data_IF_382223756835
#
_entry.id   IF_382223756835
#
_cell.length_a   1.000
_cell.length_b   1.000
_cell.length_c   1.000
_cell.angle_alpha   90.00
_cell.angle_beta   90.00
_cell.angle_gamma   90.00
#
_symmetry.space_group_name_H-M   'P 1'
#
loop_
_entity.id
_entity.type
_entity.pdbx_description
1 polymer ?
#
# COMPACT_ATOMS: atom_id res chain seq x y z
N UNK A 1 30.42 15.20 16.53
CA UNK A 1 28.62 15.58 16.91
C UNK A 1 27.93 13.68 16.30
N UNK A 2 27.72 12.97 17.24
CA UNK A 2 26.29 11.57 17.08
C UNK A 2 25.37 12.77 17.44
N UNK A 3 24.67 12.94 16.17
CA UNK A 3 23.09 13.50 16.14
C UNK A 3 22.20 11.70 16.15
N UNK A 4 21.84 11.99 17.01
CA UNK A 4 20.48 11.13 17.75
C UNK A 4 19.32 11.75 16.86
N UNK A 5 19.35 10.71 15.43
CA UNK A 5 18.14 10.83 14.87
C UNK A 5 17.54 9.98 15.69
N UNK A 6 16.48 10.31 15.99
CA UNK A 6 15.11 9.72 16.68
C UNK A 6 14.71 8.57 15.83
N UNK A 7 14.54 7.73 16.07
CA UNK A 7 13.43 6.62 15.06
C UNK A 7 12.46 7.09 13.83
N UNK A 8 11.80 7.64 15.47
CA UNK A 8 10.77 8.68 14.67
C UNK A 8 10.85 9.44 13.39
N UNK A 9 11.98 10.80 13.20
CA UNK A 9 12.32 11.34 12.23
C UNK A 9 12.61 10.87 10.74
N UNK A 10 13.37 9.49 11.10
CA UNK A 10 13.09 8.54 9.92
C UNK A 10 11.91 8.22 9.19
N UNK A 11 10.82 8.10 9.94
CA UNK A 11 9.33 7.27 9.31
C UNK A 11 8.90 8.74 8.77
N UNK A 12 9.22 9.59 9.12
CA UNK A 12 8.20 10.75 8.69
C UNK A 12 8.56 10.93 7.25
N UNK A 13 9.63 10.42 6.88
CA UNK A 13 10.85 10.93 5.36
C UNK A 13 10.38 10.41 4.62
N UNK A 14 9.70 8.91 4.88
CA UNK A 14 9.19 7.79 3.57
C UNK A 14 8.17 8.36 2.39
N UNK A 15 8.63 8.59 1.71
CA UNK A 15 7.69 9.27 1.06
C UNK A 15 6.06 8.18 0.46
N UNK A 16 5.22 8.89 0.98
CA UNK A 16 3.72 8.11 0.75
C UNK A 16 3.64 7.54 -0.81
N UNK A 17 3.64 6.57 -0.79
CA UNK A 17 3.57 6.08 -2.18
C UNK A 17 2.46 5.66 -3.06
N UNK A 18 1.79 6.75 -3.69
CA UNK A 18 0.55 7.31 -4.65
C UNK A 18 0.65 6.20 -6.08
N UNK A 19 0.04 4.92 -5.93
CA UNK A 19 -0.01 4.24 -6.66
C UNK A 19 -1.12 4.18 -7.74
N UNK A 20 -1.49 4.99 -9.19
CA UNK A 20 -2.43 4.39 -9.90
C UNK A 20 -2.32 3.63 -10.61
N UNK A 21 -3.43 2.50 -10.79
CA UNK A 21 -3.99 1.74 -11.52
C UNK A 21 -5.21 1.91 -12.86
N UNK A 22 -4.65 1.96 -13.57
CA UNK A 22 -5.79 1.79 -14.30
C UNK A 22 -6.19 0.58 -14.75
N UNK A 23 -8.07 0.59 -14.64
CA UNK A 23 -8.81 -0.34 -14.83
C UNK A 23 -9.40 -0.41 -16.52
N UNK A 24 -8.52 0.25 -17.29
CA UNK A 24 -8.91 0.06 -18.79
C UNK A 24 -10.10 0.47 -19.49
N UNK A 25 -10.86 1.13 -18.48
CA UNK A 25 -12.33 2.16 -18.50
C UNK A 25 -12.05 3.26 -18.63
N UNK A 26 -11.05 4.13 -18.31
CA UNK A 26 -10.68 5.36 -18.07
C UNK A 26 -10.78 5.90 -16.75
N UNK A 27 -11.19 4.93 -16.10
CA UNK A 27 -11.20 5.27 -14.52
C UNK A 27 -10.00 5.11 -13.52
N UNK A 28 -9.38 5.71 -13.09
CA UNK A 28 -8.10 5.44 -12.00
C UNK A 28 -8.55 5.08 -10.74
N UNK A 29 -7.89 4.23 -10.44
CA UNK A 29 -7.99 3.33 -9.06
C UNK A 29 -7.04 3.95 -8.36
N UNK A 30 -6.84 4.53 -6.80
CA UNK A 30 -5.59 5.40 -6.20
C UNK A 30 -5.44 3.92 -5.25
N UNK A 31 -4.46 3.90 -5.22
CA UNK A 31 -3.43 3.17 -4.13
C UNK A 31 -2.63 3.33 -3.52
N UNK A 32 -3.37 4.26 -2.16
CA UNK A 32 -2.19 4.96 -1.04
C UNK A 32 -1.67 3.93 -0.10
N UNK A 33 -0.14 3.76 -0.18
CA UNK A 33 0.80 3.15 0.63
C UNK A 33 0.96 4.59 2.47
N UNK A 34 0.35 4.38 3.10
CA UNK A 34 0.63 5.28 4.66
C UNK A 34 1.93 4.48 5.30
N UNK A 35 2.52 5.04 6.05
CA UNK A 35 3.63 5.17 7.09
C UNK A 35 2.78 5.83 8.28
N UNK A 36 1.79 5.47 8.78
CA UNK A 36 1.58 6.30 10.05
C UNK A 36 1.97 5.59 11.81
N UNK A 37 3.32 6.63 11.81
CA UNK A 37 4.17 5.86 12.83
C UNK A 37 4.86 4.33 12.89
N UNK A 38 4.82 3.40 13.59
CA UNK A 38 5.49 2.14 13.29
C UNK A 38 4.39 1.24 12.69
N UNK A 39 3.57 1.52 11.56
CA UNK A 39 2.17 0.80 11.42
C UNK A 39 2.69 0.77 9.73
N UNK A 40 2.72 0.14 8.84
CA UNK A 40 2.37 0.51 7.54
C UNK A 40 1.19 -0.11 6.70
N UNK A 41 -0.08 0.72 6.16
CA UNK A 41 -0.93 0.47 5.72
C UNK A 41 -0.81 0.63 4.08
N UNK A 42 -1.55 -0.18 3.43
CA UNK A 42 -1.71 0.46 1.92
C UNK A 42 -3.58 0.84 2.22
N UNK A 43 -4.30 1.70 1.93
CA UNK A 43 -5.40 1.74 1.37
C UNK A 43 -5.52 1.95 0.19
N UNK A 44 -6.95 1.79 -0.43
CA UNK A 44 -7.97 1.83 -1.36
C UNK A 44 -8.67 2.99 -1.51
N UNK A 45 -8.36 3.90 -2.35
CA UNK A 45 -9.89 4.79 -2.95
C UNK A 45 -10.03 4.78 -4.45
N UNK A 46 -11.49 5.46 -4.49
CA UNK A 46 -11.98 5.18 -5.85
C UNK A 46 -11.95 6.83 -6.78
N UNK A 47 -11.74 7.27 -7.67
CA UNK A 47 -11.85 8.10 -8.64
C UNK A 47 -12.30 8.10 -10.26
N UNK A 48 -12.59 9.43 -10.17
CA UNK A 48 -12.46 9.48 -11.87
C UNK A 48 -11.21 10.00 -12.33
N UNK A 49 -10.43 11.13 -11.06
CA UNK A 49 -9.24 11.73 -12.11
C UNK A 49 -8.24 11.42 -10.81
N UNK A 50 -7.11 11.74 -11.50
CA UNK A 50 -5.88 11.67 -10.49
C UNK A 50 -5.77 12.35 -9.60
N UNK A 51 -6.38 13.69 -9.66
CA UNK A 51 -6.08 14.82 -8.33
C UNK A 51 -7.23 14.54 -7.73
N UNK A 52 -8.12 13.65 -7.73
CA UNK A 52 -9.26 13.42 -6.68
C UNK A 52 -10.45 14.79 -7.28
N UNK A 53 -11.45 14.71 -6.22
CA UNK A 53 -11.96 14.75 -4.82
C UNK A 53 -11.44 13.00 -4.59
N UNK A 54 -10.60 12.12 -3.32
CA UNK A 54 -10.91 11.05 -3.15
C UNK A 54 -12.16 10.51 -2.27
N UNK A 55 -12.66 9.27 -2.44
CA UNK A 55 -13.42 8.62 -2.12
C UNK A 55 -12.88 8.36 -0.46
N UNK A 56 -14.08 7.71 0.17
CA UNK A 56 -13.07 7.43 1.91
C UNK A 56 -12.21 5.98 0.97
N UNK A 57 -10.88 6.33 2.06
CA UNK A 57 -10.00 5.72 2.30
C UNK A 57 -10.28 4.15 2.86
N UNK A 58 -9.99 3.03 2.17
CA UNK A 58 -10.59 1.61 2.85
C UNK A 58 -9.38 0.59 2.76
N UNK A 59 -8.57 0.47 3.68
CA UNK A 59 -7.66 -0.39 4.04
C UNK A 59 -7.92 -1.65 3.44
N UNK A 60 -6.54 -1.96 2.81
CA UNK A 60 -6.36 -3.27 2.15
C UNK A 60 -5.38 -4.26 2.53
N UNK A 61 -4.21 -3.54 2.88
CA UNK A 61 -2.95 -4.45 3.35
C UNK A 61 -2.54 -3.92 5.18
N UNK A 62 -2.40 -4.59 5.84
CA UNK A 62 -1.68 -4.18 6.68
C UNK A 62 -0.73 -5.28 7.53
N UNK A 63 0.59 -5.03 7.85
CA UNK A 63 1.59 -5.03 8.79
C UNK A 63 1.80 -4.29 9.97
N UNK A 64 1.80 -5.30 10.52
CA UNK A 64 2.15 -5.25 12.08
C UNK A 64 2.97 -4.17 12.60
N UNK A 65 4.05 -5.11 13.27
CA UNK A 65 5.77 -4.68 13.47
C UNK A 65 6.74 -4.62 12.21
N UNK A 66 6.11 -4.81 10.99
CA UNK A 66 6.90 -4.89 10.07
C UNK A 66 6.91 -3.66 8.86
N UNK A 67 7.83 -3.26 8.46
CA UNK A 67 7.69 -2.21 7.36
C UNK A 67 6.91 -2.63 5.55
N UNK A 68 6.45 -1.42 5.10
CA UNK A 68 5.92 -2.65 3.89
C UNK A 68 6.03 -1.13 2.77
N UNK A 69 6.81 -0.83 2.01
CA UNK A 69 7.10 -0.08 1.08
C UNK A 69 7.08 -0.24 -0.50
N UNK A 70 7.36 0.88 -1.12
CA UNK A 70 7.58 0.82 -2.82
C UNK A 70 6.22 0.38 -3.11
N UNK A 71 5.40 0.34 -2.93
CA UNK A 71 4.14 -0.41 -3.78
C UNK A 71 4.43 -0.27 -5.17
N UNK A 72 3.83 -1.37 -6.01
CA UNK A 72 3.67 -1.24 -7.09
C UNK A 72 1.77 -2.16 -7.37
N UNK A 73 1.83 -1.66 -8.47
CA UNK A 73 0.42 -2.38 -9.05
C UNK A 73 0.76 -2.95 -10.49
N UNK A 74 0.11 -4.56 -11.21
CA UNK A 74 0.99 -5.36 -11.62
C UNK A 74 -0.61 -5.30 -13.00
N UNK A 75 -0.89 -4.58 -13.53
CA UNK A 75 -2.40 -4.64 -14.71
C UNK A 75 -2.27 -5.89 -15.54
N UNK A 76 -0.66 -6.13 -15.95
CA UNK A 76 -0.32 -7.56 -16.85
C UNK A 76 -1.21 -8.80 -16.07
N UNK A 77 -1.37 -8.90 -14.49
CA UNK A 77 -1.98 -9.86 -13.99
C UNK A 77 -3.31 -9.69 -13.55
N UNK A 78 -3.68 -8.60 -14.16
CA UNK A 78 -5.18 -8.31 -13.71
C UNK A 78 -6.40 -9.55 -14.25
N UNK A 79 -6.99 -9.56 -13.35
CA UNK A 79 -8.05 -11.21 -13.78
C UNK A 79 -9.76 -10.25 -13.74
N UNK A 80 -10.98 -11.27 -14.70
CA UNK A 80 -12.55 -11.03 -14.43
C UNK A 80 -12.23 -9.29 -14.72
N UNK A 81 -11.62 -8.68 -15.88
CA UNK A 81 -11.97 -7.06 -16.14
C UNK A 81 -11.47 -6.45 -15.12
N UNK A 82 -10.23 -6.49 -14.57
CA UNK A 82 -10.17 -5.66 -13.30
C UNK A 82 -10.51 -5.43 -11.89
N UNK A 83 -11.45 -6.48 -11.91
CA UNK A 83 -12.28 -7.03 -10.75
C UNK A 83 -11.17 -8.06 -9.60
N UNK A 84 -10.43 -8.18 -10.30
CA UNK A 84 -9.43 -8.93 -9.34
C UNK A 84 -7.63 -8.30 -9.81
N UNK A 85 -7.09 -7.56 -9.45
CA UNK A 85 -5.52 -7.22 -9.03
C UNK A 85 -4.91 -7.80 -8.49
N UNK A 86 -3.17 -6.99 -8.74
CA UNK A 86 -2.26 -7.47 -7.71
C UNK A 86 -1.64 -6.28 -7.37
N UNK A 87 -0.50 -6.20 -6.34
CA UNK A 87 -0.05 -5.26 -6.41
C UNK A 87 0.96 -5.80 -5.04
N UNK A 88 2.12 -5.32 -5.17
CA UNK A 88 3.15 -5.66 -4.16
C UNK A 88 3.98 -4.95 -3.57
N UNK A 89 4.85 -5.06 -2.80
CA UNK A 89 5.44 -4.38 -1.77
C UNK A 89 6.77 -4.65 -1.46
N UNK A 90 7.44 -4.11 -0.67
CA UNK A 90 9.03 -4.30 -0.13
C UNK A 90 8.17 -4.50 0.98
N UNK A 91 8.30 -5.81 2.07
CA UNK A 91 8.14 -6.37 3.62
C UNK A 91 9.44 -6.64 3.89
N UNK A 92 9.80 -5.22 4.88
CA UNK A 92 10.96 -5.30 5.83
C UNK A 92 10.94 -4.59 7.35
N UNK A 93 12.24 -5.86 7.75
CA UNK A 93 12.02 -5.27 9.40
C UNK A 93 12.77 -3.60 9.68
N UNK A 94 13.13 -3.28 8.52
CA UNK A 94 13.93 -1.96 8.36
C UNK A 94 12.94 -0.79 9.24
N UNK A 95 13.35 0.23 9.82
CA UNK A 95 13.07 0.97 9.86
C UNK A 95 11.01 0.86 10.57
N UNK A 96 11.22 -0.05 11.64
CA UNK A 96 9.92 -1.00 11.86
C UNK A 96 10.46 -1.62 13.53
N UNK A 97 9.36 -1.86 14.26
CA UNK A 97 8.99 -2.18 15.66
C UNK A 97 9.19 -3.76 15.44
N UNK A 98 9.65 -4.66 14.80
CA UNK A 98 9.95 -6.33 13.87
C UNK A 98 11.24 -6.61 15.50
N UNK A 99 10.70 -7.25 16.19
CA UNK A 99 11.77 -8.08 17.14
C UNK A 99 12.27 -9.33 16.25
N UNK A 100 11.73 -9.57 15.71
CA UNK A 100 12.20 -10.53 15.08
C UNK A 100 12.17 -10.89 13.18
N UNK A 101 13.05 -11.30 12.74
CA UNK A 101 13.24 -11.47 10.84
C UNK A 101 12.37 -12.94 10.33
N UNK A 102 11.26 -12.43 10.09
CA UNK A 102 10.78 -13.57 9.37
C UNK A 102 11.02 -14.12 8.47
N UNK A 103 11.76 -15.54 8.10
CA UNK A 103 12.68 -16.51 7.95
C UNK A 103 12.55 -15.94 6.22
N UNK A 104 13.45 -16.08 5.99
CA UNK A 104 13.39 -15.72 3.79
C UNK A 104 12.65 -14.47 3.06
N UNK A 105 12.01 -13.93 3.79
CA UNK A 105 10.77 -12.94 3.49
C UNK A 105 11.18 -11.52 4.11
N UNK A 106 12.04 -11.12 4.73
CA UNK A 106 12.85 -10.42 5.00
C UNK A 106 13.17 -9.65 3.75
N UNK A 107 13.22 -8.18 3.41
CA UNK A 107 13.61 -7.17 2.34
C UNK A 107 12.98 -8.17 1.14
N UNK A 108 11.88 -8.53 1.28
CA UNK A 108 11.80 -9.12 -0.14
C UNK A 108 10.42 -8.21 -0.34
N UNK A 109 9.90 -8.80 -1.93
CA UNK A 109 8.22 -8.20 -2.69
C UNK A 109 7.47 -9.39 -2.31
N UNK A 110 6.53 -8.98 -1.25
CA UNK A 110 5.46 -10.06 -1.35
C UNK A 110 4.09 -8.98 -1.99
N UNK A 111 3.64 -9.75 -2.57
CA UNK A 111 2.28 -9.77 -3.78
C UNK A 111 1.26 -10.31 -2.95
N UNK A 112 0.18 -8.99 -3.11
CA UNK A 112 -1.21 -9.64 -2.89
C UNK A 112 -1.93 -9.31 -4.24
N UNK A 113 -2.90 -10.87 -3.62
CA UNK A 113 -4.24 -10.74 -4.77
C UNK A 113 -5.39 -10.20 -4.10
N UNK A 114 -5.72 -8.84 -5.05
CA UNK A 114 -7.24 -8.21 -4.17
C UNK A 114 -8.31 -7.92 -5.16
N UNK A 115 -9.68 -8.77 -4.51
CA UNK A 115 -10.92 -8.54 -5.36
C UNK A 115 -11.41 -7.17 -4.90
N UNK A 116 -11.29 -6.25 -5.64
CA UNK A 116 -12.05 -5.00 -5.84
C UNK A 116 -13.48 -5.08 -5.78
N UNK A 117 -14.06 -5.58 -6.30
CA UNK A 117 -15.78 -6.52 -5.72
C UNK A 117 -16.17 -6.78 -4.54
N UNK A 118 -14.80 -6.80 -3.42
CA UNK A 118 -14.88 -7.23 -2.26
C UNK A 118 -16.20 -6.17 -1.37
N UNK A 119 -17.23 -7.07 -1.12
CA UNK A 119 -18.46 -6.15 0.20
C UNK A 119 -17.56 -4.94 0.98
N UNK A 120 -16.32 -5.53 1.73
CA UNK A 120 -15.70 -4.91 3.08
C UNK A 120 -14.96 -3.47 1.90
N UNK A 121 -14.85 -2.94 0.70
CA UNK A 121 -14.29 -1.99 -0.32
C UNK A 121 -15.84 -1.06 -0.64
N UNK A 122 -16.77 -1.45 0.07
CA UNK A 122 -18.05 -0.65 -0.32
C UNK A 122 -17.90 0.61 0.12
N UNK A 123 -16.66 1.04 1.19
CA UNK A 123 -17.19 2.67 1.46
C UNK A 123 -15.74 3.31 0.82
N UNK A 124 -15.20 2.49 -0.81
CA UNK A 124 -13.79 2.84 -1.48
C UNK A 124 -14.58 3.49 -2.69
N UNK A 125 -16.17 3.17 -3.18
CA UNK A 125 -16.99 2.95 -3.97
C UNK A 125 -17.92 4.07 -4.00
N UNK A 126 -18.42 4.31 -2.73
CA UNK A 126 -18.68 5.60 -2.46
C UNK A 126 -18.33 7.17 -2.68
#
# INVERSE_FOLDING_TARGET
>A
MHSNVNSADLLADQPNTYVVHPDGSGTLRVFLATSIGLRCEVCHCHHSQPEGPYSKAVKIVHHDQYNFYNVATHTFFDQEGGRVIYLEGTYTDSFSGATEKTPRYNYNQVMYRVRLDDSRLRGAQE
#
